data_IF_003503568030
#
_entry.id   IF_003503568030
#
_cell.length_a   1.000
_cell.length_b   1.000
_cell.length_c   1.000
_cell.angle_alpha   90.00
_cell.angle_beta   90.00
_cell.angle_gamma   90.00
#
_symmetry.space_group_name_H-M   'P 1'
#
loop_
_entity.id
_entity.type
_entity.pdbx_description
1 polymer ?
#
# COMPACT_ATOMS: atom_id res chain seq x y z
N UNK A 1 15.27 -11.86 -18.39
CA UNK A 1 15.03 -12.04 -17.10
C UNK A 1 14.88 -10.52 -16.40
N UNK A 2 14.07 -9.83 -15.66
CA UNK A 2 13.99 -8.43 -15.51
C UNK A 2 14.79 -8.43 -13.54
N UNK A 3 15.53 -7.81 -13.71
CA UNK A 3 16.39 -7.34 -12.24
C UNK A 3 15.39 -6.60 -11.49
N UNK A 4 15.89 -6.62 -10.07
CA UNK A 4 15.13 -5.37 -9.43
C UNK A 4 15.91 -4.73 -9.32
N UNK A 5 15.49 -3.53 -9.80
CA UNK A 5 16.31 -2.19 -9.47
C UNK A 5 16.71 -0.93 -8.06
N UNK A 6 15.87 -1.99 -7.51
CA UNK A 6 15.51 -0.93 -6.00
C UNK A 6 15.21 -2.17 -4.89
N UNK A 7 16.21 -2.04 -3.88
CA UNK A 7 15.48 -2.51 -2.04
C UNK A 7 14.21 -2.20 -1.56
N UNK A 8 13.76 -3.27 -1.26
CA UNK A 8 12.12 -3.33 -0.72
C UNK A 8 10.77 -3.67 -1.47
N UNK A 9 10.12 -4.21 -0.84
CA UNK A 9 8.52 -4.00 -1.20
C UNK A 9 7.96 -3.10 -0.72
N UNK A 10 6.52 -2.64 -1.42
CA UNK A 10 5.92 -1.80 -0.93
C UNK A 10 4.61 -2.72 -0.41
N UNK A 11 4.46 -2.28 0.79
CA UNK A 11 3.28 -3.21 1.25
C UNK A 11 2.12 -2.08 1.52
N UNK A 12 1.09 -2.84 1.09
CA UNK A 12 -0.23 -1.43 1.10
C UNK A 12 -0.89 -1.90 2.01
N UNK A 13 -2.19 -1.33 2.80
CA UNK A 13 -3.53 -1.58 3.54
C UNK A 13 -4.31 -1.26 2.90
N UNK A 14 -4.49 -1.17 1.19
CA UNK A 14 -5.76 -1.78 0.71
C UNK A 14 -5.13 -2.23 -0.59
N UNK A 15 -6.46 -3.18 -1.07
CA UNK A 15 -6.56 -3.55 -2.57
C UNK A 15 -6.68 -2.41 -3.52
N UNK A 16 -5.57 -2.67 -4.58
CA UNK A 16 -5.72 -1.54 -5.88
C UNK A 16 -6.58 -2.26 -6.93
N UNK A 17 -7.93 -1.13 -6.53
CA UNK A 17 -8.87 -1.44 -8.04
C UNK A 17 -8.57 0.21 -8.67
N UNK A 18 -8.68 -0.12 -9.82
CA UNK A 18 -8.82 0.70 -10.99
C UNK A 18 -10.00 1.98 -11.40
N UNK A 19 -10.68 1.15 -11.44
CA UNK A 19 -12.01 1.21 -11.29
C UNK A 19 -12.95 2.10 -10.06
N UNK A 20 -12.37 2.27 -8.95
CA UNK A 20 -12.20 3.21 -7.85
C UNK A 20 -11.06 4.83 -8.15
N UNK A 21 -10.37 4.22 -8.98
CA UNK A 21 -9.62 5.93 -9.65
C UNK A 21 -10.08 6.30 -10.40
N UNK A 22 -9.07 7.57 -10.75
CA UNK A 22 -9.50 8.04 -12.08
C UNK A 22 -9.61 7.51 -13.07
N UNK A 23 -10.76 7.31 -14.24
CA UNK A 23 -10.49 6.72 -15.11
C UNK A 23 -11.33 7.05 -16.03
N UNK A 24 -11.59 7.12 -17.23
CA UNK A 24 -12.54 7.69 -18.51
C UNK A 24 -12.77 6.68 -19.46
N UNK A 25 -13.09 5.43 -18.76
CA UNK A 25 -13.08 3.92 -19.60
C UNK A 25 -11.74 3.03 -19.66
N UNK A 26 -11.95 2.16 -20.28
CA UNK A 26 -10.59 1.51 -20.65
C UNK A 26 -10.11 1.18 -21.52
N UNK A 27 -9.37 0.76 -22.47
CA UNK A 27 -8.87 0.64 -24.15
C UNK A 27 -7.85 -0.55 -23.85
N UNK A 28 -8.06 -1.67 -24.70
CA UNK A 28 -6.76 -2.74 -25.15
C UNK A 28 -6.35 -1.89 -26.19
N UNK A 29 -5.94 -0.39 -26.48
CA UNK A 29 -5.25 0.60 -27.13
C UNK A 29 -5.60 -0.55 -28.83
N UNK A 30 -3.98 -1.03 -29.43
CA UNK A 30 -4.16 -1.73 -30.17
C UNK A 30 -3.88 -3.35 -30.44
N UNK A 31 -3.60 -3.47 -29.13
CA UNK A 31 -3.34 -5.26 -28.56
C UNK A 31 -3.49 -6.22 -29.69
N UNK A 32 -5.14 -6.01 -29.59
CA UNK A 32 -5.91 -7.36 -30.20
C UNK A 32 -6.18 -6.76 -31.53
N UNK A 33 -6.92 -6.20 -31.98
CA UNK A 33 -6.97 -5.25 -33.50
C UNK A 33 -7.39 -3.54 -33.55
N UNK A 34 -7.11 -2.98 -34.35
CA UNK A 34 -7.46 -1.65 -34.88
C UNK A 34 -8.91 -1.47 -34.13
N UNK A 35 -8.90 -0.13 -33.49
CA UNK A 35 -10.64 0.24 -32.96
C UNK A 35 -10.71 1.31 -33.68
N UNK A 36 -11.79 2.31 -34.16
CA UNK A 36 -11.77 3.21 -34.86
C UNK A 36 -11.61 4.24 -33.42
N UNK A 37 -12.15 4.02 -32.05
CA UNK A 37 -12.54 5.09 -31.08
C UNK A 37 -11.48 4.35 -30.02
N UNK A 38 -10.41 4.80 -29.34
CA UNK A 38 -9.45 4.43 -28.59
C UNK A 38 -10.01 5.83 -27.32
N UNK A 39 -10.01 6.75 -27.64
CA UNK A 39 -9.97 7.43 -26.72
C UNK A 39 -11.65 7.91 -26.25
N UNK A 40 -11.69 8.47 -24.76
CA UNK A 40 -13.13 9.29 -24.31
C UNK A 40 -13.36 11.10 -24.99
N UNK A 41 -13.93 11.36 -25.78
CA UNK A 41 -14.42 12.48 -26.27
C UNK A 41 -15.51 13.06 -25.63
N UNK A 42 -15.93 12.60 -25.03
CA UNK A 42 -17.75 12.89 -24.47
C UNK A 42 -17.91 13.93 -23.30
N UNK A 43 -16.49 13.61 -22.61
CA UNK A 43 -16.02 14.43 -21.31
C UNK A 43 -14.79 13.97 -20.61
N UNK A 44 -13.95 15.49 -20.47
CA UNK A 44 -12.68 15.39 -19.98
C UNK A 44 -12.38 15.11 -18.52
N UNK A 45 -13.56 15.16 -17.84
CA UNK A 45 -13.75 14.49 -16.22
C UNK A 45 -13.70 12.69 -15.99
N UNK A 46 -13.66 12.49 -15.20
CA UNK A 46 -13.78 11.01 -14.70
C UNK A 46 -15.10 10.51 -14.68
N UNK A 47 -15.12 9.58 -15.16
CA UNK A 47 -16.45 8.30 -15.50
C UNK A 47 -16.63 7.39 -14.27
N UNK A 48 -15.22 6.55 -14.02
CA UNK A 48 -15.50 5.76 -12.92
C UNK A 48 -15.83 5.00 -12.98
N UNK A 49 -16.58 3.86 -11.99
CA UNK A 49 -17.16 2.62 -11.58
C UNK A 49 -18.65 2.47 -12.09
N UNK A 50 -18.75 2.12 -13.14
CA UNK A 50 -20.68 1.24 -13.73
C UNK A 50 -20.73 0.71 -12.07
N UNK A 51 -21.89 1.74 -11.82
CA UNK A 51 -23.17 0.93 -10.66
C UNK A 51 -24.20 0.66 -10.60
N UNK A 52 -25.37 1.39 -12.18
CA UNK A 52 -26.55 0.39 -12.46
C UNK A 52 -26.87 1.73 -13.12
N UNK A 53 -28.71 1.87 -13.00
CA UNK A 53 -28.92 2.48 -13.69
C UNK A 53 -29.60 3.56 -12.45
N UNK A 54 -30.49 4.42 -12.65
CA UNK A 54 -31.75 4.80 -12.18
C UNK A 54 -33.18 3.86 -12.18
N UNK A 55 -33.43 3.20 -11.05
CA UNK A 55 -34.71 3.07 -11.07
C UNK A 55 -35.81 4.20 -11.02
N UNK A 56 -35.67 4.93 -10.05
CA UNK A 56 -36.99 6.08 -9.72
C UNK A 56 -36.70 7.30 -9.07
N UNK A 57 -37.16 7.75 -9.42
CA UNK A 57 -37.16 9.08 -8.60
C UNK A 57 -38.25 9.69 -7.64
N UNK A 58 -37.49 9.62 -6.20
CA UNK A 58 -38.41 9.88 -5.40
C UNK A 58 -38.67 11.53 -4.53
N UNK A 59 -39.95 11.96 -4.28
CA UNK A 59 -39.75 13.22 -3.65
C UNK A 59 -38.09 13.94 -2.80
N UNK A 60 -37.86 12.71 -1.90
CA UNK A 60 -36.61 12.82 -1.59
C UNK A 60 -35.14 12.57 -1.88
N UNK A 61 -35.24 12.06 -3.16
CA UNK A 61 -33.70 11.50 -3.59
C UNK A 61 -34.23 10.57 -4.62
N UNK A 62 -33.28 9.37 -4.96
CA UNK A 62 -33.09 8.48 -6.36
C UNK A 62 -32.35 7.15 -5.95
N UNK A 63 -33.78 6.42 -6.21
CA UNK A 63 -33.65 4.56 -6.34
C UNK A 63 -32.30 4.40 -7.62
N UNK A 64 -31.37 3.53 -7.33
CA UNK A 64 -30.06 3.67 -8.11
C UNK A 64 -29.83 1.80 -8.20
N UNK A 65 -29.80 1.23 -8.70
CA UNK A 65 -29.41 -0.05 -8.59
C UNK A 65 -28.41 -0.33 -7.99
N UNK A 66 -28.07 -1.30 -7.60
CA UNK A 66 -26.85 -1.28 -6.57
C UNK A 66 -26.13 -0.49 -5.71
N UNK A 67 -27.25 0.25 -4.95
CA UNK A 67 -26.69 1.37 -4.07
C UNK A 67 -25.98 0.79 -2.88
N UNK A 68 -25.88 -0.45 -2.58
CA UNK A 68 -24.97 -1.29 -1.48
C UNK A 68 -23.96 -0.58 -2.09
N UNK A 69 -23.63 -0.28 -3.05
CA UNK A 69 -22.13 -0.29 -3.50
C UNK A 69 -21.74 1.31 -3.27
N UNK A 70 -22.50 1.97 -2.72
CA UNK A 70 -22.40 3.88 -2.80
C UNK A 70 -22.16 4.08 -1.50
N UNK A 71 -21.43 5.29 -0.97
CA UNK A 71 -21.00 5.50 0.05
C UNK A 71 -21.66 7.33 0.57
N UNK A 72 -21.94 7.97 1.49
CA UNK A 72 -22.15 8.82 2.06
C UNK A 72 -20.75 10.09 1.31
N UNK A 73 -21.32 11.28 0.51
CA UNK A 73 -20.10 12.03 0.06
C UNK A 73 -19.39 11.62 -1.01
N UNK A 74 -19.56 10.03 -2.11
CA UNK A 74 -19.21 9.53 -3.15
C UNK A 74 -19.86 10.66 -4.31
N UNK A 75 -19.07 10.58 -5.46
CA UNK A 75 -19.92 11.29 -6.28
C UNK A 75 -19.95 10.43 -7.66
N UNK A 76 -21.29 10.74 -7.97
CA UNK A 76 -21.76 10.30 -9.16
C UNK A 76 -21.47 11.10 -10.28
N UNK A 77 -21.64 10.37 -11.20
CA UNK A 77 -21.14 10.81 -12.80
C UNK A 77 -22.69 10.25 -13.33
N UNK A 78 -23.22 11.49 -14.42
CA UNK A 78 -24.08 10.17 -15.32
C UNK A 78 -24.23 11.02 -17.05
N UNK A 79 -24.69 10.67 -17.86
CA UNK A 79 -25.42 11.98 -19.11
C UNK A 79 -26.66 12.40 -18.92
N UNK A 80 -27.00 13.36 -18.86
CA UNK A 80 -28.14 14.00 -18.71
C UNK A 80 -29.13 13.93 -19.85
N UNK A 81 -30.27 14.38 -19.94
CA UNK A 81 -31.18 14.20 -20.86
C UNK A 81 -30.91 15.20 -22.51
N UNK A 82 -29.91 15.92 -22.20
CA UNK A 82 -29.39 16.72 -23.17
C UNK A 82 -28.47 16.01 -23.89
N UNK A 83 -27.74 15.33 -22.88
CA UNK A 83 -26.46 14.49 -23.49
C UNK A 83 -25.27 14.95 -22.95
N UNK A 84 -25.35 15.80 -21.91
CA UNK A 84 -24.12 16.30 -21.77
C UNK A 84 -24.03 15.53 -20.15
N UNK A 85 -22.47 15.98 -19.92
CA UNK A 85 -22.02 15.59 -18.70
C UNK A 85 -22.28 15.90 -17.39
N UNK A 86 -23.31 15.37 -16.21
CA UNK A 86 -23.42 15.96 -14.98
C UNK A 86 -23.05 14.94 -14.00
N UNK A 87 -22.83 15.50 -12.75
CA UNK A 87 -22.75 14.89 -11.50
C UNK A 87 -23.49 15.73 -10.63
N UNK A 88 -23.21 15.12 -9.28
CA UNK A 88 -23.76 15.49 -8.12
C UNK A 88 -22.63 14.77 -7.14
N UNK A 89 -22.93 15.18 -5.85
CA UNK A 89 -22.23 14.30 -4.36
C UNK A 89 -23.01 13.91 -3.44
N UNK A 90 -23.08 12.59 -3.32
CA UNK A 90 -24.48 12.15 -2.14
C UNK A 90 -23.91 12.86 -1.06
N UNK A 91 -24.94 13.21 -0.73
CA UNK A 91 -25.09 13.54 0.90
C UNK A 91 -25.51 12.28 1.88
N UNK A 92 -26.68 11.78 2.02
CA UNK A 92 -26.46 10.57 2.22
C UNK A 92 -28.12 9.31 2.18
N UNK A 93 -27.46 8.56 2.16
CA UNK A 93 -28.39 7.56 2.05
C UNK A 93 -29.49 6.92 3.24
N UNK A 94 -30.91 7.25 2.73
CA UNK A 94 -31.76 6.49 4.26
C UNK A 94 -32.35 5.27 3.18
N UNK A 95 -32.20 3.99 3.55
CA UNK A 95 -33.12 2.83 3.16
C UNK A 95 -32.93 3.07 1.65
N UNK A 96 -32.15 2.33 0.61
CA UNK A 96 -32.13 2.51 -0.03
C UNK A 96 -32.45 4.05 -1.45
N UNK A 97 -32.26 5.41 -0.66
CA UNK A 97 -32.47 6.22 -1.35
C UNK A 97 -31.24 6.96 -1.30
N UNK A 98 -31.38 7.62 -2.53
CA UNK A 98 -29.72 8.17 -3.01
C UNK A 98 -30.36 10.00 -2.40
N UNK A 99 -29.91 10.46 -1.34
CA UNK A 99 -30.07 11.80 -1.67
C UNK A 99 -28.60 13.21 -1.84
N UNK A 100 -28.34 13.50 -2.64
CA UNK A 100 -27.75 14.43 -3.72
C UNK A 100 -27.79 15.34 -2.67
N UNK A 101 -26.47 16.37 -2.63
CA UNK A 101 -26.49 17.61 -2.39
C UNK A 101 -26.84 18.75 -3.29
N UNK A 102 -27.40 18.47 -4.26
CA UNK A 102 -27.92 19.62 -4.83
C UNK A 102 -29.31 18.75 -6.06
N UNK A 103 -30.44 19.08 -5.74
CA UNK A 103 -31.42 18.45 -6.79
C UNK A 103 -30.93 18.20 -8.52
N UNK A 104 -31.24 16.75 -8.88
CA UNK A 104 -30.87 17.20 -10.27
C UNK A 104 -31.96 16.37 -11.29
N UNK A 105 -32.42 16.72 -12.41
CA UNK A 105 -33.23 16.21 -13.24
C UNK A 105 -32.52 14.78 -13.87
N UNK A 106 -32.84 14.11 -13.52
CA UNK A 106 -31.96 12.25 -14.02
C UNK A 106 -33.65 11.55 -14.35
N UNK A 107 -33.47 11.39 -15.44
CA UNK A 107 -34.16 10.48 -16.31
C UNK A 107 -34.56 8.85 -15.62
N UNK A 108 -35.16 8.64 -15.75
CA UNK A 108 -35.45 6.88 -15.33
C UNK A 108 -34.76 6.01 -16.48
N UNK A 109 -33.92 5.20 -15.88
CA UNK A 109 -33.35 4.58 -16.61
C UNK A 109 -32.04 4.85 -17.08
N UNK A 110 -31.62 6.24 -16.65
CA UNK A 110 -29.87 7.01 -16.83
C UNK A 110 -29.07 6.06 -16.04
N UNK A 111 -27.88 5.53 -17.34
CA UNK A 111 -26.69 4.88 -16.55
C UNK A 111 -25.97 5.74 -15.46
N UNK A 112 -25.79 5.15 -13.90
CA UNK A 112 -25.01 6.19 -13.25
C UNK A 112 -23.90 5.37 -12.91
N UNK A 113 -22.45 6.17 -12.61
CA UNK A 113 -21.42 5.98 -12.57
C UNK A 113 -20.90 6.30 -11.31
N UNK A 114 -20.17 6.01 -10.37
CA UNK A 114 -18.82 6.56 -9.47
C UNK A 114 -17.67 6.83 -9.69
N UNK A 115 -17.88 8.47 -9.54
CA UNK A 115 -16.13 8.71 -10.28
C UNK A 115 -15.89 9.38 -9.02
N UNK A 116 -15.89 9.20 -8.19
CA UNK A 116 -15.59 9.69 -6.76
C UNK A 116 -15.69 8.92 -5.91
N UNK A 117 -14.95 7.95 -4.93
CA UNK A 117 -15.12 6.83 -3.59
C UNK A 117 -14.41 7.50 -2.64
N UNK A 118 -15.45 8.28 -1.63
CA UNK A 118 -14.93 8.79 -0.65
C UNK A 118 -14.30 7.92 0.35
N UNK A 119 -14.84 6.69 0.39
CA UNK A 119 -13.79 5.84 1.56
C UNK A 119 -12.42 5.40 0.81
N UNK A 120 -12.56 4.98 -0.34
CA UNK A 120 -11.49 4.53 -1.01
C UNK A 120 -10.36 5.78 -1.09
N UNK A 121 -10.43 6.92 -1.42
CA UNK A 121 -9.45 8.01 -1.31
C UNK A 121 -9.75 8.39 0.08
N UNK A 122 -10.16 8.49 1.24
CA UNK A 122 -9.82 8.24 2.62
C UNK A 122 -9.07 7.22 2.87
N UNK A 123 -9.16 5.97 2.36
CA UNK A 123 -8.17 4.72 2.72
C UNK A 123 -6.72 4.83 1.98
N UNK A 124 -6.91 5.07 1.04
CA UNK A 124 -5.43 5.78 -0.07
C UNK A 124 -4.84 6.88 0.92
N UNK A 125 -5.24 7.83 1.23
CA UNK A 125 -4.82 9.29 1.51
C UNK A 125 -4.29 9.13 3.08
N UNK A 126 -4.50 7.84 3.78
CA UNK A 126 -3.83 7.73 4.98
C UNK A 126 -2.37 7.63 4.63
N UNK A 127 -1.71 8.08 5.67
CA UNK A 127 -0.23 8.50 5.85
C UNK A 127 0.57 6.90 5.63
N UNK A 128 0.29 5.52 5.73
CA UNK A 128 0.70 4.38 6.15
C UNK A 128 -0.07 3.60 4.63
N UNK A 129 -0.59 3.94 3.98
CA UNK A 129 -1.40 3.10 2.95
C UNK A 129 -0.73 2.38 1.88
N UNK A 130 0.21 2.85 1.87
CA UNK A 130 1.74 2.35 1.29
C UNK A 130 2.83 2.71 1.70
N UNK A 131 3.23 1.46 2.27
CA UNK A 131 5.18 2.00 2.60
C UNK A 131 5.86 0.82 2.41
N UNK A 132 6.77 1.49 2.01
CA UNK A 132 8.25 0.61 1.13
C UNK A 132 9.08 -0.02 2.30
N UNK A 133 9.03 -1.14 2.65
CA UNK A 133 10.00 -2.01 3.58
C UNK A 133 11.27 -2.89 2.91
N UNK A 134 12.31 -3.00 3.40
CA UNK A 134 13.16 -3.94 3.10
C UNK A 134 13.07 -4.97 3.73
N UNK A 135 13.35 -6.14 3.84
CA UNK A 135 12.99 -7.55 3.42
C UNK A 135 14.68 -7.73 4.72
N UNK A 136 14.51 -7.61 5.78
CA UNK A 136 15.68 -8.31 6.60
C UNK A 136 15.64 -9.45 7.52
N UNK A 137 16.52 -10.50 7.82
CA UNK A 137 16.58 -11.85 8.31
C UNK A 137 17.74 -11.50 9.22
N UNK A 138 16.81 -12.12 10.16
CA UNK A 138 17.63 -12.11 11.80
C UNK A 138 18.31 -13.27 12.47
N UNK A 139 19.41 -13.77 12.77
CA UNK A 139 20.00 -14.86 13.42
C UNK A 139 20.25 -14.49 14.80
N UNK A 140 19.59 -14.77 15.95
CA UNK A 140 20.07 -14.86 17.43
C UNK A 140 20.88 -16.07 17.66
N UNK A 141 22.10 -16.00 18.26
CA UNK A 141 22.90 -17.09 18.73
C UNK A 141 23.29 -16.51 20.18
N UNK A 142 23.78 -18.01 20.76
CA UNK A 142 24.48 -17.55 21.65
C UNK A 142 25.64 -17.53 21.77
N UNK A 143 26.54 -17.12 22.59
CA UNK A 143 28.13 -16.58 22.94
C UNK A 143 28.41 -17.84 23.72
N UNK A 144 29.70 -18.00 23.99
CA UNK A 144 30.51 -17.83 25.11
C UNK A 144 30.01 -16.97 26.23
N UNK A 145 29.88 -16.05 26.09
CA UNK A 145 29.93 -14.94 27.17
C UNK A 145 28.39 -14.13 26.94
N UNK A 146 27.73 -14.56 26.18
CA UNK A 146 26.32 -14.39 26.23
C UNK A 146 25.51 -14.24 24.89
N UNK A 147 25.10 -13.49 24.05
CA UNK A 147 24.83 -13.88 23.05
C UNK A 147 24.34 -12.93 21.93
N UNK A 148 24.40 -12.89 20.25
CA UNK A 148 24.94 -12.50 19.49
C UNK A 148 23.42 -12.51 18.67
N UNK A 149 22.87 -11.08 18.14
CA UNK A 149 22.14 -10.65 17.08
C UNK A 149 22.96 -10.40 15.62
N UNK A 150 22.63 -10.90 14.75
CA UNK A 150 22.95 -10.44 13.39
C UNK A 150 22.14 -10.41 12.49
N UNK A 151 21.95 -9.16 11.90
CA UNK A 151 20.83 -8.81 10.63
C UNK A 151 21.66 -8.89 9.21
N UNK A 152 20.87 -9.62 8.28
CA UNK A 152 21.22 -9.40 6.77
C UNK A 152 20.21 -8.86 5.93
N UNK A 153 20.08 -7.89 5.37
CA UNK A 153 19.40 -6.91 4.48
C UNK A 153 19.13 -7.92 3.30
N UNK A 154 18.04 -7.63 2.40
CA UNK A 154 17.57 -8.15 0.78
C UNK A 154 18.99 -8.31 0.16
N UNK A 155 19.76 -7.37 0.34
CA UNK A 155 20.68 -6.68 -0.55
C UNK A 155 21.79 -6.97 0.15
N UNK A 156 22.57 -7.98 1.08
CA UNK A 156 23.71 -8.73 1.65
C UNK A 156 24.06 -7.82 2.43
N UNK A 157 23.63 -6.72 2.84
CA UNK A 157 24.45 -5.55 3.59
C UNK A 157 24.19 -6.56 5.17
N UNK A 158 25.21 -6.39 6.33
CA UNK A 158 25.05 -7.49 7.07
C UNK A 158 25.49 -6.03 8.81
N UNK A 159 24.70 -5.96 9.89
CA UNK A 159 25.22 -5.92 11.12
C UNK A 159 25.15 -6.71 12.06
N UNK A 160 25.95 -6.70 13.20
CA UNK A 160 25.42 -7.68 14.52
C UNK A 160 26.17 -7.14 15.51
N UNK A 161 25.63 -7.59 16.92
CA UNK A 161 25.48 -6.97 17.72
C UNK A 161 25.53 -8.16 18.76
N UNK A 162 26.74 -7.79 20.16
CA UNK A 162 27.19 -8.83 21.08
C UNK A 162 26.51 -8.64 22.29
N UNK A 163 25.79 -8.97 23.14
CA UNK A 163 25.23 -8.62 24.43
C UNK A 163 26.53 -9.71 25.58
N UNK A 164 26.64 -8.99 26.39
CA UNK A 164 27.57 -9.67 27.31
C UNK A 164 26.45 -10.20 28.15
N UNK A 165 26.44 -11.39 28.65
CA UNK A 165 24.67 -11.40 29.72
C UNK A 165 25.27 -13.39 29.99
N UNK A 166 25.16 -12.96 31.61
CA UNK A 166 25.14 -14.10 32.20
C UNK A 166 24.08 -15.37 31.71
N UNK A 167 24.24 -16.25 31.26
CA UNK A 167 23.51 -17.33 30.80
C UNK A 167 22.87 -18.05 32.21
N UNK A 168 21.86 -17.23 32.41
CA UNK A 168 20.42 -18.56 33.07
C UNK A 168 19.52 -19.10 32.49
N UNK A 169 19.29 -20.16 33.01
CA UNK A 169 17.89 -21.68 32.85
C UNK A 169 17.00 -20.39 33.16
N UNK A 170 15.99 -20.39 32.14
CA UNK A 170 14.78 -19.88 32.50
C UNK A 170 13.69 -20.90 33.75
N UNK A 171 13.26 -20.16 34.44
CA UNK A 171 12.22 -20.96 35.46
C UNK A 171 10.73 -21.42 35.07
N UNK A 172 10.55 -21.39 33.74
CA UNK A 172 9.46 -21.82 32.50
C UNK A 172 9.99 -23.57 31.87
N UNK A 173 8.93 -24.47 31.99
CA UNK A 173 9.50 -25.39 31.20
C UNK A 173 9.06 -25.22 29.53
N UNK A 174 8.51 -24.26 29.45
CA UNK A 174 8.16 -23.91 28.46
C UNK A 174 9.18 -22.49 27.62
N UNK A 175 9.23 -23.24 26.14
CA UNK A 175 10.90 -22.23 25.66
C UNK A 175 10.53 -20.90 25.34
N UNK A 176 11.69 -20.07 25.77
CA UNK A 176 11.50 -18.56 25.42
C UNK A 176 11.54 -18.05 24.27
N UNK A 177 12.04 -19.49 23.10
CA UNK A 177 12.35 -18.92 21.77
C UNK A 177 10.99 -18.41 21.11
N UNK A 178 9.73 -18.92 21.56
CA UNK A 178 8.54 -18.54 20.70
C UNK A 178 8.37 -16.12 21.06
N UNK A 179 8.57 -16.11 22.52
CA UNK A 179 8.35 -14.81 22.87
C UNK A 179 9.73 -14.01 22.09
N UNK A 180 10.90 -14.72 22.38
CA UNK A 180 11.94 -14.01 21.95
C UNK A 180 11.43 -13.45 20.10
N UNK A 181 11.10 -14.70 19.37
CA UNK A 181 10.95 -14.11 18.08
C UNK A 181 10.05 -13.56 18.08
N UNK A 182 8.92 -13.47 18.65
CA UNK A 182 7.80 -12.38 18.33
C UNK A 182 8.21 -10.95 19.03
N UNK A 183 9.23 -10.65 19.77
CA UNK A 183 9.78 -9.11 20.09
C UNK A 183 10.75 -8.80 19.25
N UNK A 184 11.67 -9.59 18.41
CA UNK A 184 12.37 -9.77 17.34
C UNK A 184 11.92 -9.15 15.84
N UNK A 185 10.79 -9.33 15.27
CA UNK A 185 9.88 -9.22 14.68
C UNK A 185 9.01 -8.23 14.50
N UNK A 186 9.12 -7.13 15.90
CA UNK A 186 8.87 -5.64 16.00
C UNK A 186 9.76 -4.53 15.64
N UNK A 187 9.95 -4.59 14.07
CA UNK A 187 10.95 -3.36 13.64
C UNK A 187 10.18 -2.09 13.86
N UNK A 188 8.98 -1.69 14.16
CA UNK A 188 8.84 -0.28 14.55
C UNK A 188 8.10 0.74 13.19
N UNK A 189 8.71 1.85 13.27
CA UNK A 189 9.59 2.98 12.31
C UNK A 189 9.98 2.50 11.27
N UNK A 190 11.52 1.92 11.67
CA UNK A 190 12.45 1.37 10.79
C UNK A 190 12.08 1.00 9.19
N UNK A 191 12.86 1.05 8.57
CA UNK A 191 13.17 0.82 7.15
C UNK A 191 12.23 -1.01 6.60
N UNK A 192 12.73 -1.76 8.03
CA UNK A 192 12.62 -2.52 7.81
C UNK A 192 11.42 -3.70 7.91
N UNK A 193 11.36 -4.73 7.59
CA UNK A 193 10.48 -5.57 7.75
C UNK A 193 10.97 -7.08 7.60
N UNK A 194 10.82 -8.09 9.09
CA UNK A 194 12.10 -9.51 9.24
C UNK A 194 10.58 -9.96 8.21
N UNK A 195 11.73 -10.40 7.73
CA UNK A 195 11.27 -11.92 6.81
C UNK A 195 11.46 -13.36 7.44
N UNK A 196 12.56 -13.21 8.31
CA UNK A 196 12.95 -14.75 8.84
C UNK A 196 13.87 -14.10 9.91
N UNK A 197 13.31 -15.13 10.84
CA UNK A 197 14.27 -15.13 12.05
C UNK A 197 14.71 -16.59 12.86
N UNK A 198 15.70 -16.86 12.70
CA UNK A 198 16.30 -17.72 13.23
C UNK A 198 17.20 -17.58 14.75
N UNK A 199 16.74 -18.23 15.93
CA UNK A 199 17.38 -18.48 17.43
C UNK A 199 17.91 -19.33 17.51
N UNK A 200 19.40 -19.99 17.73
CA UNK A 200 20.44 -21.07 17.86
C UNK A 200 20.81 -21.06 19.33
N UNK A 201 19.80 -21.20 20.08
CA UNK A 201 19.89 -21.73 21.39
C UNK A 201 20.52 -23.09 21.60
N UNK A 202 21.26 -23.58 22.66
CA UNK A 202 21.71 -24.76 23.19
C UNK A 202 20.92 -25.34 24.11
N UNK A 203 20.45 -24.65 24.83
CA UNK A 203 19.40 -24.80 26.22
C UNK A 203 18.18 -23.33 26.22
N UNK A 204 17.19 -23.69 27.38
CA UNK A 204 15.94 -23.00 27.35
C UNK A 204 16.48 -21.56 28.24
N UNK A 205 17.61 -20.31 27.66
CA UNK A 205 17.96 -19.39 28.89
C UNK A 205 17.37 -18.26 28.62
N UNK A 206 17.38 -17.93 30.21
CA UNK A 206 16.35 -16.59 30.48
C UNK A 206 16.98 -15.44 29.72
N UNK A 207 16.38 -14.52 28.77
CA UNK A 207 16.62 -13.60 28.52
C UNK A 207 15.84 -12.48 28.95
N UNK A 208 15.82 -11.01 29.26
CA UNK A 208 14.76 -9.99 29.64
C UNK A 208 14.56 -9.39 28.21
N UNK A 209 13.36 -9.49 27.85
CA UNK A 209 13.05 -8.88 26.98
C UNK A 209 12.81 -7.52 26.78
N UNK A 210 13.53 -6.38 27.83
CA UNK A 210 14.02 -5.12 27.25
C UNK A 210 15.66 -5.16 26.82
N UNK A 211 16.80 -6.26 26.69
CA UNK A 211 17.84 -6.60 26.51
C UNK A 211 17.21 -7.25 24.87
N UNK A 212 16.56 -7.92 24.42
CA UNK A 212 16.01 -8.64 23.60
C UNK A 212 16.01 -7.02 22.14
N UNK A 213 15.00 -6.23 22.61
CA UNK A 213 14.25 -5.07 22.34
C UNK A 213 15.50 -3.64 21.79
N UNK A 214 16.56 -3.71 22.97
CA UNK A 214 17.62 -2.87 22.79
C UNK A 214 18.80 -3.34 21.45
N UNK A 215 19.03 -5.04 21.92
CA UNK A 215 19.99 -5.43 20.58
C UNK A 215 19.02 -5.10 19.13
N UNK A 216 17.96 -5.79 19.13
CA UNK A 216 17.38 -5.07 17.64
C UNK A 216 17.47 -4.00 17.53
N UNK A 217 16.83 -2.75 18.34
CA UNK A 217 17.11 -1.46 17.83
C UNK A 217 18.50 -1.45 16.98
N UNK A 218 19.54 -1.35 17.67
CA UNK A 218 20.91 -1.02 17.95
C UNK A 218 21.57 -1.92 16.43
N UNK A 219 21.08 -3.32 16.34
CA UNK A 219 21.61 -3.78 14.93
C UNK A 219 20.69 -3.12 13.77
N UNK A 220 19.57 -2.56 14.07
CA UNK A 220 18.76 -2.07 12.80
C UNK A 220 19.21 -0.82 12.67
N UNK A 221 19.42 0.09 13.78
CA UNK A 221 20.32 1.64 12.98
C UNK A 221 21.61 1.08 13.01
N UNK A 222 22.19 0.30 13.09
CA UNK A 222 23.65 -0.24 12.60
C UNK A 222 23.50 -0.48 11.07
N UNK A 223 22.35 -1.30 10.71
CA UNK A 223 22.36 -1.72 9.47
C UNK A 223 22.10 -0.08 8.50
N UNK A 224 20.73 0.23 8.82
CA UNK A 224 20.92 1.54 8.36
C UNK A 224 21.87 2.33 7.64
N UNK A 225 22.95 2.34 8.84
CA UNK A 225 24.24 2.73 8.27
C UNK A 225 25.07 2.74 7.84
N UNK A 226 25.22 1.34 7.96
CA UNK A 226 26.30 0.53 6.80
C UNK A 226 25.32 0.46 5.41
N UNK A 227 24.28 0.30 5.31
CA UNK A 227 23.43 0.62 3.91
C UNK A 227 23.88 2.12 3.42
N UNK A 228 23.74 2.99 4.00
CA UNK A 228 23.72 4.76 3.33
C UNK A 228 25.46 4.60 3.25
N UNK A 229 26.33 4.27 4.25
CA UNK A 229 28.14 4.26 3.73
C UNK A 229 28.21 4.03 2.62
N UNK A 230 27.48 2.45 2.17
CA UNK A 230 27.97 1.58 1.25
C UNK A 230 27.46 1.47 -0.51
N UNK A 231 26.39 2.66 -0.07
CA UNK A 231 25.29 3.47 -1.17
C UNK A 231 26.57 4.27 -2.26
N UNK A 232 26.58 3.72 -3.40
CA UNK A 232 27.16 4.09 -4.71
C UNK A 232 26.35 4.46 -5.19
N UNK A 233 26.61 6.12 -5.74
CA UNK A 233 26.08 6.75 -6.67
C UNK A 233 26.68 7.06 -8.25
N UNK A 234 26.31 6.37 -9.11
CA UNK A 234 27.08 6.56 -10.44
C UNK A 234 27.15 7.65 -10.94
N UNK A 235 27.84 8.32 -11.17
CA UNK A 235 27.84 9.66 -11.99
C UNK A 235 28.02 9.51 -13.20
N UNK A 236 26.97 9.87 -14.24
CA UNK A 236 27.13 9.52 -15.40
C UNK A 236 27.32 10.88 -15.70
N UNK A 237 28.34 11.18 -16.65
CA UNK A 237 28.78 12.35 -17.67
C UNK A 237 28.13 12.62 -18.65
N UNK A 238 26.84 13.13 -18.63
CA UNK A 238 26.12 13.33 -20.04
C UNK A 238 26.53 14.47 -20.93
N UNK A 239 27.45 13.39 -21.80
CA UNK A 239 28.11 14.52 -23.26
C UNK A 239 26.63 15.07 -24.33
N UNK A 240 26.47 16.10 -23.74
CA UNK A 240 25.65 16.86 -24.70
C UNK A 240 26.13 16.83 -26.00
N UNK A 241 24.92 15.73 -27.04
CA UNK A 241 25.19 15.47 -28.13
C UNK A 241 24.57 17.17 -28.82
N UNK A 242 25.45 17.85 -29.67
CA UNK A 242 24.70 18.86 -30.21
C UNK A 242 23.97 18.28 -31.93
N UNK A 243 23.03 17.39 -31.79
CA UNK A 243 22.11 16.74 -32.82
C UNK A 243 20.68 17.85 -32.43
N UNK A 244 20.97 18.97 -33.67
CA UNK A 244 19.37 19.95 -33.61
C UNK A 244 18.16 18.61 -34.05
N UNK A 245 17.16 19.10 -33.17
CA UNK A 245 15.89 18.35 -32.99
C UNK A 245 15.63 18.68 -34.31
N UNK A 246 14.65 17.09 -35.16
CA UNK A 246 14.45 17.28 -36.41
C UNK A 246 12.97 18.13 -35.87
N UNK A 247 13.03 19.33 -37.02
CA UNK A 247 11.82 20.43 -37.10
C UNK A 247 10.60 19.87 -38.08
#
# INVERSE_FOLDING_TARGET
>A
QYQKASSGRTIYNFEAEMDRSFNRGYTDYFVNKRKEKIGSWESPKSQGQLIGKLIETKANGYVIENSDLLNNGDGLYFINADGEADGAQINIIVNNVVVLNSQKSIEVGTVIYRNSDAEFIKLVEQEKSAIRKIGVRLVFSETTDGFKLQATDEDGHQSEMIIVNEKTQANSNESVIPNIKKNLAKTGNTVFIVDEIDVNFSDNWFLPISKVNEIRREVLEQLVEIRISQYHRETQVITKTNHPYPV
#
